data_IF_053352743617
#
_entry.id   IF_053352743617
#
_cell.length_a   1.000
_cell.length_b   1.000
_cell.length_c   1.000
_cell.angle_alpha   90.00
_cell.angle_beta   90.00
_cell.angle_gamma   90.00
#
_symmetry.space_group_name_H-M   'P 1'
#
loop_
_entity.id
_entity.type
_entity.pdbx_description
1 polymer ?
#
# COMPACT_ATOMS: atom_id res chain seq x y z
N UNK A 1 -1.15 0.89 -11.29
CA UNK A 1 -0.28 1.47 -12.68
C UNK A 1 -1.62 2.00 -13.82
N UNK A 2 -2.90 1.33 -13.92
CA UNK A 2 -3.91 1.32 -14.63
C UNK A 2 -4.01 2.98 -15.44
N UNK A 3 -3.86 3.73 -14.34
CA UNK A 3 -4.09 5.38 -14.88
C UNK A 3 -3.67 6.01 -15.45
N UNK A 4 -2.20 5.18 -15.91
CA UNK A 4 -0.97 5.61 -16.68
C UNK A 4 -0.60 4.60 -17.53
N UNK A 5 -1.34 3.92 -17.67
CA UNK A 5 -1.43 2.95 -19.25
C UNK A 5 -2.08 3.67 -20.60
N UNK A 6 -1.69 3.73 -21.43
CA UNK A 6 -2.37 4.47 -22.85
C UNK A 6 -4.30 3.77 -22.57
N UNK A 7 -4.79 4.90 -22.66
CA UNK A 7 -6.36 4.29 -23.06
C UNK A 7 -6.74 3.07 -23.99
N UNK A 8 -5.93 2.81 -25.30
CA UNK A 8 -6.35 1.68 -25.98
C UNK A 8 -5.95 0.11 -24.92
N UNK A 9 -4.57 0.44 -24.01
CA UNK A 9 -4.21 -0.71 -23.63
C UNK A 9 -4.96 -1.33 -22.36
N UNK A 10 -5.89 -0.10 -21.71
CA UNK A 10 -6.74 -0.15 -20.49
C UNK A 10 -8.31 -0.76 -21.30
N UNK A 11 -8.67 -0.64 -22.00
CA UNK A 11 -9.93 -1.18 -23.27
C UNK A 11 -9.58 -2.25 -23.58
N UNK A 12 -8.67 -2.97 -23.92
CA UNK A 12 -8.26 -4.29 -23.99
C UNK A 12 -8.51 -5.21 -22.84
N UNK A 13 -7.69 -4.62 -22.09
CA UNK A 13 -7.76 -5.34 -20.48
C UNK A 13 -9.15 -5.59 -19.69
N UNK A 14 -9.95 -4.59 -20.00
CA UNK A 14 -11.69 -4.30 -19.95
C UNK A 14 -12.63 -5.51 -20.71
N UNK A 15 -12.18 -6.00 -21.92
CA UNK A 15 -12.67 -6.48 -22.55
C UNK A 15 -12.14 -7.95 -22.17
N UNK A 16 -10.76 -8.44 -21.91
CA UNK A 16 -10.12 -9.73 -21.30
C UNK A 16 -10.65 -9.96 -20.43
N UNK A 17 -11.35 -8.72 -19.16
CA UNK A 17 -12.24 -9.75 -18.35
C UNK A 17 -13.60 -9.50 -18.56
N UNK A 18 -13.85 -9.52 -19.46
CA UNK A 18 -15.29 -10.21 -20.04
C UNK A 18 -16.38 -8.88 -20.04
N UNK A 19 -15.88 -7.48 -19.44
CA UNK A 19 -16.80 -6.37 -19.22
C UNK A 19 -17.09 -5.68 -20.68
N UNK A 20 -18.38 -5.89 -20.96
CA UNK A 20 -19.17 -5.59 -21.92
C UNK A 20 -19.41 -3.85 -21.72
N UNK A 21 -18.64 -2.48 -22.36
CA UNK A 21 -19.51 -1.47 -22.55
C UNK A 21 -20.71 -1.16 -23.01
N UNK A 22 -21.39 -2.02 -23.73
CA UNK A 22 -22.57 -2.25 -24.49
C UNK A 22 -23.48 -3.91 -24.16
N UNK A 23 -23.53 -3.82 -22.61
CA UNK A 23 -24.00 -5.51 -22.06
C UNK A 23 -25.51 -5.34 -22.72
N UNK A 24 -26.04 -6.33 -23.89
CA UNK A 24 -27.38 -6.22 -24.48
C UNK A 24 -28.26 -7.04 -23.74
N UNK A 25 -28.07 -8.02 -22.84
CA UNK A 25 -28.57 -8.86 -22.16
C UNK A 25 -29.24 -8.31 -20.95
N UNK A 26 -28.58 -7.19 -20.15
CA UNK A 26 -28.97 -6.88 -18.94
C UNK A 26 -30.04 -5.12 -19.38
N UNK A 27 -31.63 -5.21 -19.62
CA UNK A 27 -32.50 -4.44 -19.82
C UNK A 27 -32.59 -3.28 -18.92
N UNK A 28 -31.73 -3.56 -17.45
CA UNK A 28 -31.56 -2.91 -16.44
C UNK A 28 -30.05 -1.84 -15.89
N UNK A 29 -29.15 -2.39 -16.47
CA UNK A 29 -27.88 -1.71 -16.84
C UNK A 29 -27.09 -2.07 -17.68
N UNK A 30 -27.54 -1.40 -18.90
CA UNK A 30 -27.18 -1.36 -20.18
C UNK A 30 -25.37 -0.92 -20.38
N UNK A 31 -24.43 -0.68 -19.59
CA UNK A 31 -23.05 0.02 -19.30
C UNK A 31 -22.61 -0.89 -17.98
N UNK A 32 -21.71 -1.88 -17.99
CA UNK A 32 -21.07 -2.46 -16.91
C UNK A 32 -20.23 -1.55 -16.43
N UNK A 33 -20.68 -0.82 -14.87
CA UNK A 33 -19.98 0.37 -14.59
C UNK A 33 -18.33 0.18 -14.34
N UNK A 34 -17.96 -0.97 -14.00
CA UNK A 34 -16.35 -1.21 -13.87
C UNK A 34 -15.83 -1.23 -15.11
N UNK A 35 -16.31 -0.87 -16.73
CA UNK A 35 -16.10 -0.50 -17.64
C UNK A 35 -15.25 0.76 -17.68
N UNK A 36 -15.73 1.90 -16.44
CA UNK A 36 -15.79 3.10 -16.69
C UNK A 36 -14.11 3.35 -16.32
N UNK A 37 -14.19 2.23 -15.07
CA UNK A 37 -12.31 2.32 -14.82
C UNK A 37 -11.48 2.03 -16.01
N UNK A 38 -11.61 1.29 -16.54
CA UNK A 38 -10.18 0.98 -17.93
C UNK A 38 -10.87 2.03 -19.24
N UNK A 39 -12.18 3.66 -19.24
CA UNK A 39 -11.49 4.16 -19.90
C UNK A 39 -11.13 5.43 -19.41
N UNK A 40 -11.71 5.85 -18.24
CA UNK A 40 -11.48 6.80 -17.08
C UNK A 40 -11.15 6.53 -15.93
N UNK A 41 -9.95 6.14 -15.39
CA UNK A 41 -9.69 5.63 -14.03
C UNK A 41 -9.40 6.27 -12.67
N UNK A 42 -9.41 7.93 -13.30
CA UNK A 42 -9.54 8.60 -12.57
C UNK A 42 -10.68 9.92 -12.59
N UNK A 43 -11.62 9.70 -13.35
CA UNK A 43 -13.53 10.18 -13.09
C UNK A 43 -13.97 9.46 -12.47
N UNK A 44 -13.48 7.49 -13.34
CA UNK A 44 -14.07 6.61 -11.99
C UNK A 44 -13.60 6.34 -10.65
N UNK A 45 -12.53 6.83 -10.17
CA UNK A 45 -12.56 6.27 -8.82
C UNK A 45 -13.13 7.75 -8.24
N UNK A 46 -13.58 9.26 -8.72
CA UNK A 46 -14.20 10.07 -8.28
C UNK A 46 -15.50 9.72 -8.05
N UNK A 47 -16.40 9.34 -9.25
CA UNK A 47 -17.69 8.89 -9.44
C UNK A 47 -18.13 7.69 -8.60
N UNK A 48 -17.16 6.58 -7.97
CA UNK A 48 -16.97 5.68 -7.17
C UNK A 48 -17.12 6.60 -5.74
N UNK A 49 -15.76 7.11 -5.59
CA UNK A 49 -16.37 7.94 -4.34
C UNK A 49 -17.15 9.11 -4.29
N UNK A 50 -18.48 9.13 -4.95
CA UNK A 50 -19.22 9.66 -4.93
C UNK A 50 -18.93 11.31 -4.41
N UNK A 51 -19.08 11.85 -3.16
CA UNK A 51 -19.34 13.31 -2.70
C UNK A 51 -17.42 13.35 -2.85
N UNK A 52 -16.86 12.50 -2.74
CA UNK A 52 -14.91 12.45 -2.96
C UNK A 52 -14.36 11.43 -2.00
N UNK A 53 -13.22 10.96 -1.97
CA UNK A 53 -12.66 10.44 -1.23
C UNK A 53 -12.71 11.11 0.81
N UNK A 54 -13.61 10.45 1.32
CA UNK A 54 -13.52 10.58 2.69
C UNK A 54 -12.24 11.13 3.36
N UNK A 55 -11.11 10.10 3.57
CA UNK A 55 -10.20 10.23 4.20
C UNK A 55 -9.11 10.23 2.89
N UNK A 56 -7.84 10.60 3.48
CA UNK A 56 -6.46 10.54 3.32
C UNK A 56 -5.66 10.53 4.31
N UNK A 57 -4.76 9.30 4.41
CA UNK A 57 -4.33 8.88 5.45
C UNK A 57 -2.83 8.87 5.12
N UNK A 58 -1.76 9.93 5.82
CA UNK A 58 -0.36 9.94 5.78
C UNK A 58 0.41 9.24 6.61
N UNK A 59 1.29 8.29 6.11
CA UNK A 59 1.63 6.85 7.23
C UNK A 59 3.30 7.49 7.06
N UNK A 60 3.55 7.91 8.73
CA UNK A 60 4.85 8.12 9.11
C UNK A 60 6.26 7.10 8.51
N UNK A 61 7.25 7.39 8.75
CA UNK A 61 8.67 6.32 8.92
C UNK A 61 7.87 5.31 10.42
N UNK A 62 8.43 4.38 9.75
CA UNK A 62 8.07 3.39 10.78
C UNK A 62 9.08 3.29 12.16
N UNK A 63 9.31 3.80 13.09
CA UNK A 63 10.48 3.68 13.88
C UNK A 63 10.38 3.09 14.78
N UNK A 64 11.32 1.91 15.26
CA UNK A 64 11.28 1.56 16.56
C UNK A 64 10.43 0.02 16.35
N UNK A 65 10.25 -0.09 17.43
CA UNK A 65 9.09 -1.55 17.35
C UNK A 65 7.56 -0.83 16.80
N UNK A 66 7.26 -1.86 16.14
CA UNK A 66 5.81 -1.16 15.68
C UNK A 66 4.52 -1.52 16.41
N UNK A 67 3.27 -1.82 15.85
CA UNK A 67 1.63 -1.59 16.47
C UNK A 67 1.83 -3.16 17.59
N UNK A 68 1.73 -2.74 19.16
CA UNK A 68 1.54 -4.00 19.36
C UNK A 68 0.50 -4.89 18.78
N UNK A 69 0.90 -6.22 19.12
CA UNK A 69 -0.47 -7.43 18.97
C UNK A 69 -1.70 -7.02 19.28
N UNK A 70 -2.53 -6.83 18.37
CA UNK A 70 -4.55 -6.92 18.60
C UNK A 70 -4.77 -7.32 19.90
N UNK A 71 -5.58 -6.90 20.80
CA UNK A 71 -6.24 -8.10 21.28
C UNK A 71 -7.26 -8.93 21.00
N UNK A 72 -6.86 -10.26 20.80
CA UNK A 72 -7.51 -11.02 19.21
C UNK A 72 -9.00 -11.47 20.62
N UNK A 73 -9.58 -10.98 21.38
CA UNK A 73 -10.78 -11.40 22.48
C UNK A 73 -12.18 -11.01 21.77
N UNK A 74 -11.84 -10.20 21.30
CA UNK A 74 -12.90 -9.20 20.57
C UNK A 74 -14.23 -10.25 19.59
N UNK A 75 -15.39 -10.06 19.73
CA UNK A 75 -16.04 -10.25 18.31
C UNK A 75 -16.11 -9.03 16.85
N UNK A 76 -16.43 -9.40 15.42
CA UNK A 76 -16.31 -8.01 14.69
C UNK A 76 -17.62 -7.26 15.36
N UNK A 77 -17.59 -6.07 15.44
CA UNK A 77 -18.25 -4.89 15.75
C UNK A 77 -19.00 -4.58 14.73
N UNK A 78 -20.13 -4.76 14.39
CA UNK A 78 -21.04 -4.28 13.10
C UNK A 78 -21.45 -3.17 13.35
N UNK A 79 -21.78 -1.86 12.65
CA UNK A 79 -22.39 -0.95 12.97
C UNK A 79 -23.74 -1.23 12.71
N UNK A 80 -24.33 -0.03 13.12
CA UNK A 80 -26.16 -0.49 12.98
C UNK A 80 -26.65 -1.30 11.64
N UNK A 81 -26.19 -0.40 10.71
CA UNK A 81 -26.28 -1.15 9.01
C UNK A 81 -26.18 -2.04 9.02
N UNK A 82 -25.15 -3.15 9.66
CA UNK A 82 -24.42 -4.70 9.48
C UNK A 82 -23.39 -4.02 8.56
N UNK A 83 -22.48 -2.77 8.56
CA UNK A 83 -21.31 -2.72 8.08
C UNK A 83 -20.11 -2.76 8.67
N UNK A 84 -18.75 -3.46 8.59
CA UNK A 84 -17.53 -3.52 9.18
C UNK A 84 -17.23 -2.36 9.32
N UNK A 85 -16.87 -0.86 10.18
CA UNK A 85 -16.15 0.02 10.76
C UNK A 85 -14.60 0.13 10.78
N UNK A 86 -14.08 0.21 9.67
CA UNK A 86 -12.66 0.49 9.49
C UNK A 86 -12.55 1.44 10.35
N UNK A 87 -11.49 1.42 11.50
CA UNK A 87 -10.97 2.38 13.03
C UNK A 87 -9.57 2.55 12.15
N UNK A 88 -9.00 3.95 12.47
CA UNK A 88 -7.76 4.53 11.67
C UNK A 88 -7.29 4.68 13.16
N UNK A 89 -6.07 4.44 13.43
CA UNK A 89 -5.23 4.96 14.47
C UNK A 89 -4.34 5.76 14.22
N UNK A 90 -5.36 7.55 13.86
CA UNK A 90 -4.81 8.63 13.29
C UNK A 90 -5.54 10.09 14.32
N UNK A 91 -4.70 10.83 14.40
CA UNK A 91 -5.32 12.24 14.96
C UNK A 91 -6.14 12.59 13.66
N UNK A 92 -7.08 12.74 13.94
CA UNK A 92 -8.19 13.91 13.19
C UNK A 92 -8.06 14.92 13.87
N UNK A 93 -7.80 15.86 12.84
CA UNK A 93 -7.24 17.46 13.45
C UNK A 93 -5.70 17.63 14.18
N UNK A 94 -4.26 17.54 13.66
CA UNK A 94 -3.56 17.63 14.17
C UNK A 94 -3.90 18.91 15.36
N UNK A 95 -4.03 18.98 16.53
CA UNK A 95 -3.39 19.48 17.70
C UNK A 95 -1.76 19.82 18.64
N UNK A 96 -1.30 20.70 17.72
CA UNK A 96 0.30 20.81 18.35
C UNK A 96 0.28 21.39 19.68
N UNK A 97 0.91 21.65 20.24
CA UNK A 97 1.42 22.65 21.57
C UNK A 97 2.70 23.54 20.68
N UNK A 98 1.96 24.57 20.45
CA UNK A 98 3.37 25.87 20.43
C UNK A 98 4.48 26.03 20.12
N UNK A 99 5.37 25.42 20.12
CA UNK A 99 6.64 25.62 19.91
C UNK A 99 7.27 25.25 18.70
N UNK A 100 6.75 24.20 17.55
CA UNK A 100 6.50 24.02 16.35
C UNK A 100 5.84 24.49 15.27
N UNK A 101 5.26 25.88 15.47
CA UNK A 101 3.90 26.35 14.87
C UNK A 101 4.44 27.15 13.67
N UNK A 102 5.08 27.40 13.01
CA UNK A 102 5.22 28.51 11.73
C UNK A 102 5.31 27.97 10.06
N UNK A 103 5.68 26.37 10.17
CA UNK A 103 5.72 26.07 9.33
C UNK A 103 4.77 25.18 8.50
N UNK A 104 4.34 24.13 9.72
CA UNK A 104 3.04 23.71 9.37
C UNK A 104 1.60 23.95 8.93
N UNK A 105 1.49 24.95 10.29
CA UNK A 105 0.19 26.22 10.15
C UNK A 105 -0.14 26.99 9.47
N UNK A 106 1.12 26.52 7.97
CA UNK A 106 0.83 27.64 6.96
C UNK A 106 0.30 26.74 5.74
N UNK A 107 1.12 25.81 6.16
CA UNK A 107 0.45 24.29 5.17
C UNK A 107 -1.40 23.73 4.77
N UNK A 108 -1.67 24.22 6.65
CA UNK A 108 -2.86 23.73 6.85
C UNK A 108 -4.05 24.91 6.36
N UNK A 109 -3.67 25.91 6.51
CA UNK A 109 -4.47 27.53 5.71
C UNK A 109 -4.50 27.35 4.14
N UNK A 110 -3.65 26.47 3.60
CA UNK A 110 -4.12 26.48 2.13
C UNK A 110 -4.89 25.22 1.60
N UNK A 111 -4.78 24.02 2.47
CA UNK A 111 -6.00 22.93 2.45
C UNK A 111 -7.46 23.31 2.68
N UNK A 112 -7.43 23.97 3.74
CA UNK A 112 -8.59 24.62 4.01
C UNK A 112 -9.58 25.38 3.13
N UNK A 113 -9.05 25.99 1.93
CA UNK A 113 -9.56 26.38 0.46
C UNK A 113 -10.20 24.92 -0.31
N UNK A 114 -9.72 23.86 0.06
CA UNK A 114 -10.17 22.54 -0.59
C UNK A 114 -11.47 21.86 -0.08
N UNK A 115 -12.37 21.86 -0.98
CA UNK A 115 -13.79 21.69 -0.57
C UNK A 115 -13.59 20.48 0.57
N UNK A 116 -14.60 20.56 1.82
CA UNK A 116 -15.07 20.56 3.08
C UNK A 116 -14.93 19.26 3.29
N UNK A 117 -14.75 18.32 1.82
CA UNK A 117 -15.24 16.76 1.60
C UNK A 117 -14.15 15.45 2.20
N UNK A 118 -13.19 16.05 2.47
CA UNK A 118 -12.07 15.15 2.49
C UNK A 118 -11.16 15.31 3.82
N UNK A 119 -11.18 14.36 4.75
CA UNK A 119 -10.60 13.88 5.79
C UNK A 119 -9.10 13.78 5.55
N UNK A 120 -8.27 14.82 6.21
CA UNK A 120 -6.95 14.52 5.88
C UNK A 120 -5.88 13.84 7.28
N UNK A 121 -5.90 12.73 7.53
CA UNK A 121 -5.57 11.90 8.95
C UNK A 121 -3.97 11.58 8.65
N UNK A 122 -3.25 11.77 9.91
CA UNK A 122 -1.57 11.38 10.19
C UNK A 122 -2.13 10.36 11.08
N UNK A 123 -1.73 9.40 11.15
CA UNK A 123 -1.20 8.03 11.54
C UNK A 123 -0.21 8.23 12.38
N UNK A 124 -0.59 7.88 13.37
CA UNK A 124 0.17 7.76 15.03
C UNK A 124 1.05 6.79 14.63
N UNK A 125 2.66 7.49 14.85
CA UNK A 125 3.97 6.67 15.07
C UNK A 125 3.44 5.03 15.79
N UNK A 126 3.32 4.35 14.95
CA UNK A 126 3.44 2.50 15.29
C UNK A 126 1.15 2.01 15.19
N UNK A 127 0.53 3.49 14.71
CA UNK A 127 -0.68 3.01 14.63
C UNK A 127 -0.81 2.26 13.43
N UNK A 128 -2.21 1.59 13.65
CA UNK A 128 -2.70 0.89 12.67
C UNK A 128 -4.02 1.31 12.16
N UNK A 129 -4.69 0.50 10.81
CA UNK A 129 -6.05 0.24 10.72
C UNK A 129 -6.67 -1.05 10.44
N UNK A 130 -8.14 -1.14 11.28
CA UNK A 130 -8.50 -1.81 11.67
C UNK A 130 -10.05 -2.19 11.48
N UNK A 131 -10.43 -3.40 10.97
CA UNK A 131 -11.82 -3.66 11.62
C UNK A 131 -11.48 -4.37 12.76
N UNK A 132 -11.93 -3.75 14.06
CA UNK A 132 -12.16 -4.62 15.39
C UNK A 132 -12.45 -5.90 15.50
N UNK A 133 -12.18 -6.67 16.13
CA UNK A 133 -12.07 -8.40 16.18
C UNK A 133 -12.23 -9.29 15.10
N UNK A 134 -11.50 -8.18 13.82
CA UNK A 134 -11.53 -9.08 12.03
C UNK A 134 -10.33 -8.83 11.61
N UNK A 135 -9.88 -7.67 11.67
CA UNK A 135 -8.80 -7.46 10.48
C UNK A 135 -8.10 -6.10 10.90
N UNK A 136 -6.49 -6.74 10.57
CA UNK A 136 -5.62 -5.15 10.45
C UNK A 136 -4.48 -4.82 9.69
N UNK A 137 -4.15 -3.41 9.19
CA UNK A 137 -3.80 -3.18 8.22
C UNK A 137 -2.64 -2.52 9.10
N UNK A 138 -0.89 -2.83 8.99
CA UNK A 138 0.02 -2.46 9.15
C UNK A 138 1.13 -2.10 8.25
N UNK A 139 0.87 -0.67 8.31
CA UNK A 139 1.97 -0.36 7.33
C UNK A 139 3.12 -0.08 7.40
N UNK A 140 4.37 -0.28 6.57
CA UNK A 140 5.60 -0.36 6.93
C UNK A 140 6.42 0.72 5.94
N UNK A 141 7.17 1.90 6.36
CA UNK A 141 7.87 3.13 5.70
C UNK A 141 9.43 2.65 6.41
N UNK A 142 10.42 2.52 5.76
CA UNK A 142 11.46 2.04 6.01
C UNK A 142 12.12 3.68 6.13
N UNK A 143 12.62 3.56 7.68
CA UNK A 143 13.26 4.74 8.24
C UNK A 143 14.62 5.34 7.92
N UNK A 144 15.44 4.09 7.07
CA UNK A 144 16.22 4.61 6.81
C UNK A 144 16.21 5.20 5.23
N UNK A 145 15.05 5.14 4.80
CA UNK A 145 14.96 6.24 3.59
C UNK A 145 14.57 7.50 4.05
N UNK A 146 14.67 7.76 5.27
CA UNK A 146 14.81 9.66 5.57
C UNK A 146 15.40 10.29 4.95
N UNK A 147 15.45 11.74 4.74
CA UNK A 147 16.35 12.52 4.11
C UNK A 147 17.57 12.69 5.04
N UNK A 148 18.97 12.65 4.77
CA UNK A 148 20.18 12.81 5.62
C UNK A 148 19.83 14.06 6.42
N UNK A 149 19.32 15.00 5.76
CA UNK A 149 19.35 16.44 7.00
C UNK A 149 17.53 17.02 6.67
N UNK A 150 16.90 16.29 7.49
CA UNK A 150 15.44 16.86 7.49
C UNK A 150 15.11 18.30 7.70
N UNK A 151 15.85 18.17 8.10
CA UNK A 151 15.47 19.64 8.74
C UNK A 151 15.49 20.75 7.47
N UNK A 152 16.96 20.73 6.90
CA UNK A 152 17.23 21.50 5.42
C UNK A 152 16.16 21.11 4.53
N UNK A 153 16.10 19.64 4.71
CA UNK A 153 14.86 19.31 3.25
C UNK A 153 13.74 19.67 3.69
N UNK A 154 12.90 19.96 4.81
CA UNK A 154 11.84 20.43 4.85
C UNK A 154 11.87 21.99 4.74
N UNK A 155 12.70 22.63 5.36
CA UNK A 155 12.88 24.60 4.72
C UNK A 155 12.80 24.81 3.34
N UNK A 156 13.69 23.81 2.52
CA UNK A 156 14.24 24.11 1.36
C UNK A 156 12.24 23.53 0.79
N UNK A 157 11.95 22.74 1.18
CA UNK A 157 10.46 22.18 0.45
C UNK A 157 9.46 22.81 0.74
N UNK A 158 9.34 23.91 2.25
CA UNK A 158 8.16 25.29 2.44
C UNK A 158 8.90 26.10 1.49
N UNK A 159 9.59 26.62 1.29
CA UNK A 159 10.56 27.58 0.65
C UNK A 159 9.69 27.66 -1.08
N UNK A 160 10.29 26.32 -1.39
CA UNK A 160 9.80 26.05 -3.06
C UNK A 160 8.39 25.67 -3.14
N UNK A 161 7.30 25.68 -2.01
CA UNK A 161 6.09 25.22 -2.05
C UNK A 161 5.37 27.15 -1.85
N UNK A 162 6.01 27.61 -0.92
CA UNK A 162 5.34 29.39 -1.02
C UNK A 162 5.52 29.94 -2.58
N UNK A 163 6.67 29.65 -2.87
CA UNK A 163 7.08 30.20 -3.83
C UNK A 163 5.53 29.53 -5.50
N UNK A 164 5.66 28.23 -5.30
CA UNK A 164 4.59 27.50 -6.00
C UNK A 164 3.15 28.10 -5.83
N UNK A 165 3.16 28.74 -4.66
CA UNK A 165 1.11 28.83 -4.17
C UNK A 165 0.82 30.26 -4.35
N UNK A 166 2.32 31.26 -4.17
CA UNK A 166 2.32 32.93 -3.93
C UNK A 166 2.47 33.50 -5.31
N UNK A 167 3.22 32.71 -6.73
CA UNK A 167 3.79 33.75 -7.86
C UNK A 167 2.80 33.57 -8.61
N UNK A 168 3.36 34.18 -9.63
CA UNK A 168 2.81 34.02 -11.05
C UNK A 168 2.93 33.07 -11.58
N UNK A 169 2.17 32.78 -13.12
CA UNK A 169 2.30 31.25 -14.00
C UNK A 169 3.96 30.90 -13.77
N UNK A 170 4.51 31.77 -14.81
CA UNK A 170 5.98 31.61 -14.62
C UNK A 170 7.01 31.27 -13.75
N UNK A 171 6.80 31.73 -13.32
CA UNK A 171 7.42 31.08 -11.31
C UNK A 171 6.99 29.98 -10.67
N UNK A 172 6.15 29.55 -10.87
CA UNK A 172 5.01 28.47 -10.16
C UNK A 172 5.44 27.18 -11.59
N UNK A 173 6.09 27.50 -12.12
CA UNK A 173 6.45 26.50 -13.27
C UNK A 173 8.01 26.09 -12.99
N UNK A 174 8.74 27.09 -12.23
CA UNK A 174 10.36 26.78 -12.16
C UNK A 174 10.12 26.61 -10.96
N UNK A 175 9.53 26.78 -10.08
CA UNK A 175 9.30 26.33 -8.00
C UNK A 175 9.01 24.99 -8.39
N UNK A 176 7.56 24.41 -9.46
CA UNK A 176 7.56 23.14 -9.42
C UNK A 176 8.77 22.36 -10.02
N UNK A 177 9.76 22.69 -11.00
CA UNK A 177 10.69 22.25 -11.26
C UNK A 177 12.01 22.21 -10.21
N UNK A 178 11.84 23.25 -9.66
CA UNK A 178 12.81 22.86 -8.77
C UNK A 178 12.87 22.18 -7.18
N UNK A 179 11.23 21.67 -7.13
CA UNK A 179 10.77 21.36 -5.88
C UNK A 179 10.88 19.37 -6.46
N UNK A 180 10.78 19.11 -7.95
CA UNK A 180 10.90 17.92 -8.86
C UNK A 180 12.88 18.16 -8.18
N UNK A 181 13.11 18.34 -8.88
CA UNK A 181 14.99 18.77 -8.61
C UNK A 181 15.75 18.30 -7.39
N UNK A 182 14.78 19.05 -6.36
CA UNK A 182 15.16 19.03 -4.90
C UNK A 182 14.95 17.24 -4.69
N UNK A 183 13.64 17.50 -4.81
CA UNK A 183 13.34 15.56 -4.69
C UNK A 183 14.37 14.91 -5.16
N UNK A 184 14.48 14.62 -6.84
CA UNK A 184 15.12 13.74 -7.26
C UNK A 184 16.78 13.49 -6.79
N UNK A 185 17.15 14.79 -6.18
CA UNK A 185 18.42 15.07 -5.49
C UNK A 185 18.46 14.34 -4.01
N UNK A 186 17.52 14.26 -3.14
CA UNK A 186 17.11 13.96 -2.25
C UNK A 186 17.53 12.47 -2.40
N UNK A 187 16.02 12.23 -3.08
CA UNK A 187 16.23 10.53 -3.62
C UNK A 187 16.54 9.95 -4.84
N UNK A 188 17.95 10.34 -4.62
CA UNK A 188 17.86 9.66 -6.10
C UNK A 188 17.25 8.08 -6.49
N UNK A 189 16.97 7.81 -8.22
CA UNK A 189 16.02 7.06 -8.66
C UNK A 189 16.62 5.81 -7.78
N UNK A 190 17.60 5.37 -7.92
CA UNK A 190 18.45 4.07 -7.29
C UNK A 190 17.91 3.40 -5.86
N UNK A 191 17.38 4.84 -5.10
CA UNK A 191 16.67 4.88 -4.01
C UNK A 191 14.93 4.91 -3.99
N UNK A 192 15.01 5.27 -4.90
CA UNK A 192 13.00 4.98 -5.08
C UNK A 192 12.14 4.04 -4.76
N UNK A 193 12.72 2.84 -4.94
CA UNK A 193 11.98 1.37 -4.39
C UNK A 193 12.03 1.71 -2.95
N UNK A 194 13.36 2.32 -1.95
CA UNK A 194 13.26 2.28 -0.53
C UNK A 194 12.32 2.93 -0.27
N UNK A 195 11.66 3.81 -0.82
CA UNK A 195 10.14 5.04 -0.14
C UNK A 195 8.99 4.32 -0.51
N UNK A 196 9.04 2.49 -1.21
CA UNK A 196 7.77 2.44 -1.43
C UNK A 196 6.70 1.68 0.01
N UNK A 197 5.83 1.64 0.10
CA UNK A 197 4.97 1.39 1.74
C UNK A 197 4.83 -0.07 1.03
N UNK A 198 5.11 -0.62 2.70
CA UNK A 198 4.92 -1.67 2.66
C UNK A 198 3.66 -2.09 3.22
N UNK A 199 2.86 -2.50 3.09
CA UNK A 199 1.57 -3.00 3.92
C UNK A 199 1.15 -4.41 4.11
N UNK A 200 1.39 -5.06 5.39
CA UNK A 200 0.75 -6.26 6.28
C UNK A 200 -1.02 -5.81 6.42
N UNK A 201 -1.49 -6.83 5.99
CA UNK A 201 -3.14 -6.98 5.84
C UNK A 201 -3.15 -8.95 6.80
N UNK A 202 -3.69 -8.47 8.23
CA UNK A 202 -3.85 -9.96 8.55
C UNK A 202 -5.36 -9.86 9.49
N UNK A 203 -5.63 -11.06 9.82
CA UNK A 203 -6.85 -11.23 10.89
C UNK A 203 -6.18 -10.79 12.14
N UNK A 204 -7.33 -10.41 13.19
CA UNK A 204 -7.11 -10.28 14.65
C UNK A 204 -7.34 -11.46 15.53
N UNK A 205 -6.95 -11.81 16.05
CA UNK A 205 -7.01 -12.81 17.31
C UNK A 205 -6.49 -14.40 16.24
N UNK A 206 -7.15 -15.60 16.93
CA UNK A 206 -7.15 -16.80 16.85
C UNK A 206 -7.97 -17.04 15.59
N UNK A 207 -7.65 -16.89 14.31
CA UNK A 207 -8.15 -17.32 12.78
C UNK A 207 -7.36 -18.63 12.40
N UNK A 208 -8.43 -19.67 11.98
CA UNK A 208 -7.17 -20.53 10.73
C UNK A 208 -7.57 -20.18 9.67
N UNK A 209 -6.56 -20.29 8.40
CA UNK A 209 -7.93 -20.61 7.13
C UNK A 209 -7.73 -22.09 6.80
N UNK A 210 -8.85 -23.05 6.24
CA UNK A 210 -8.86 -24.07 5.82
C UNK A 210 -8.51 -23.74 4.00
N UNK A 211 -7.02 -23.89 4.20
CA UNK A 211 -5.67 -24.07 2.91
C UNK A 211 -5.69 -25.63 2.77
N UNK A 212 -6.61 -26.18 1.19
CA UNK A 212 -6.06 -27.01 0.82
C UNK A 212 -4.64 -27.29 0.83
N UNK A 213 -4.32 -28.45 1.50
CA UNK A 213 -2.67 -28.92 1.23
C UNK A 213 -2.03 -28.25 2.46
N UNK A 214 -2.07 -27.37 3.43
CA UNK A 214 -1.80 -26.97 4.41
C UNK A 214 -3.26 -26.63 5.66
N UNK A 215 -3.38 -27.84 6.08
CA UNK A 215 -4.11 -27.76 7.11
C UNK A 215 -3.74 -27.14 8.49
N UNK A 216 -4.33 -25.78 8.76
CA UNK A 216 -4.34 -25.23 10.01
C UNK A 216 -2.84 -24.20 10.37
N UNK A 217 -2.02 -24.18 9.20
CA UNK A 217 -0.64 -23.53 9.41
C UNK A 217 -0.30 -22.12 9.01
N UNK A 218 -1.72 -21.52 8.10
CA UNK A 218 -1.46 -19.94 8.13
C UNK A 218 -2.78 -19.85 8.26
N UNK A 219 -2.55 -17.86 8.88
CA UNK A 219 -3.67 -17.09 9.58
C UNK A 219 -4.33 -16.47 8.53
N UNK A 220 -4.08 -16.21 7.21
CA UNK A 220 -4.67 -15.66 6.49
C UNK A 220 -4.30 -13.97 6.22
N UNK A 221 -2.99 -13.91 6.39
CA UNK A 221 -2.37 -12.62 6.55
C UNK A 221 -1.59 -12.82 5.40
N UNK A 222 -1.62 -11.53 4.44
CA UNK A 222 -0.80 -11.13 2.96
C UNK A 222 0.15 -9.77 3.46
N UNK A 223 1.63 -9.99 2.82
CA UNK A 223 2.24 -8.41 2.92
C UNK A 223 2.25 -8.31 1.47
N UNK A 224 2.44 -6.94 1.08
CA UNK A 224 2.53 -5.85 -0.17
C UNK A 224 3.58 -5.48 0.13
N UNK A 225 4.53 -5.98 -0.88
CA UNK A 225 5.81 -4.97 -0.83
C UNK A 225 5.72 -4.03 -2.04
N UNK A 226 5.27 -3.96 -2.73
CA UNK A 226 4.68 -2.76 -3.82
C UNK A 226 6.92 -3.34 -4.84
N UNK A 227 7.39 -2.04 -4.99
CA UNK A 227 8.80 -1.86 -5.34
C UNK A 227 10.00 -1.64 -4.29
N UNK A 228 9.25 -2.35 -3.19
CA UNK A 228 10.13 -2.36 -2.00
C UNK A 228 11.21 -3.00 -2.28
N UNK A 229 12.19 -2.33 -1.46
CA UNK A 229 13.71 -3.11 -1.34
C UNK A 229 14.14 -3.29 -0.13
N UNK A 230 14.48 -4.95 0.23
CA UNK A 230 14.67 -6.38 0.68
C UNK A 230 15.82 -6.93 0.71
N UNK A 231 16.90 -5.97 -0.23
CA UNK A 231 18.57 -6.61 -0.83
C UNK A 231 19.22 -6.97 0.40
N UNK A 232 19.00 -6.21 1.61
CA UNK A 232 20.14 -6.76 2.60
C UNK A 232 19.25 -7.27 3.51
N UNK A 233 19.76 -8.07 4.83
CA UNK A 233 19.20 -8.40 6.00
C UNK A 233 19.14 -7.30 6.75
N UNK A 234 19.80 -6.58 7.10
CA UNK A 234 19.07 -5.40 7.75
C UNK A 234 17.79 -4.79 7.16
N UNK A 235 17.54 -4.45 6.05
CA UNK A 235 15.70 -4.13 5.74
C UNK A 235 15.15 -4.99 5.92
N UNK A 236 15.39 -6.64 6.26
CA UNK A 236 14.59 -7.15 6.48
C UNK A 236 14.11 -7.45 8.21
N UNK A 237 15.56 -7.27 8.92
CA UNK A 237 15.21 -7.01 10.57
C UNK A 237 14.22 -5.45 10.57
N UNK A 238 14.95 -4.82 9.83
CA UNK A 238 13.58 -3.33 10.18
C UNK A 238 12.33 -3.89 10.05
N UNK A 239 11.95 -4.56 8.96
CA UNK A 239 10.58 -4.61 8.66
C UNK A 239 9.96 -5.76 9.59
N UNK A 240 10.72 -6.98 9.73
CA UNK A 240 10.62 -7.91 10.76
C UNK A 240 9.95 -7.52 12.47
N UNK A 241 11.59 -6.88 12.65
CA UNK A 241 11.25 -6.20 13.91
C UNK A 241 9.92 -5.22 14.00
N UNK A 242 9.88 -4.50 13.42
CA UNK A 242 8.43 -3.12 13.56
C UNK A 242 7.26 -4.42 13.09
N UNK A 243 7.12 -5.20 12.40
CA UNK A 243 6.20 -6.10 12.28
C UNK A 243 5.63 -6.79 13.29
N UNK A 244 6.69 -7.39 13.77
CA UNK A 244 7.00 -8.61 14.75
C UNK A 244 6.84 -10.09 14.06
N UNK A 245 7.27 -11.00 15.07
CA UNK A 245 7.13 -12.49 14.02
C UNK A 245 5.71 -12.77 14.11
N UNK A 246 4.51 -12.63 14.81
CA UNK A 246 3.49 -12.73 14.11
C UNK A 246 3.11 -12.41 13.24
N UNK A 247 3.36 -11.30 12.50
CA UNK A 247 2.93 -10.65 11.42
C UNK A 247 3.62 -10.58 9.96
N UNK A 248 5.43 -10.89 10.34
CA UNK A 248 6.24 -11.57 9.27
C UNK A 248 6.74 -12.29 9.13
N UNK A 249 6.26 -13.60 9.80
CA UNK A 249 6.41 -14.94 9.69
C UNK A 249 5.16 -15.91 9.09
N UNK A 250 5.80 -16.48 8.02
CA UNK A 250 4.67 -17.34 7.98
C UNK A 250 3.12 -16.67 7.05
N UNK A 251 3.26 -15.38 6.27
CA UNK A 251 2.06 -14.88 5.96
C UNK A 251 1.97 -15.90 4.50
N UNK A 252 0.25 -16.04 4.81
CA UNK A 252 -0.14 -16.76 3.65
C UNK A 252 -0.13 -16.47 2.11
N UNK A 253 0.32 -14.89 1.90
CA UNK A 253 0.23 -14.29 0.69
C UNK A 253 1.68 -13.31 0.94
N UNK A 254 2.67 -13.30 0.14
CA UNK A 254 3.86 -12.47 0.10
C UNK A 254 3.65 -11.96 -1.51
N UNK A 255 3.65 -11.02 -1.37
CA UNK A 255 4.12 -9.93 -2.68
C UNK A 255 5.66 -9.96 -2.52
N UNK A 256 6.02 -10.57 -4.44
CA UNK A 256 7.50 -10.10 -3.95
C UNK A 256 8.19 -9.04 -4.77
N UNK A 257 8.91 -8.39 -3.91
CA UNK A 257 9.23 -7.12 -3.95
C UNK A 257 9.52 -7.10 -5.52
N UNK A 258 9.01 -5.53 -6.36
CA UNK A 258 9.80 -4.97 -7.61
C UNK A 258 9.84 -6.27 -8.55
N UNK A 259 8.68 -6.68 -8.79
CA UNK A 259 8.47 -8.01 -10.04
C UNK A 259 9.85 -9.34 -9.93
N UNK A 260 9.73 -9.57 -8.60
CA UNK A 260 11.42 -10.48 -8.46
C UNK A 260 12.48 -10.26 -8.66
N UNK A 261 13.09 -8.50 -8.38
CA UNK A 261 14.25 -8.15 -8.72
C UNK A 261 15.14 -8.39 -7.91
N UNK A 262 16.32 -9.35 -8.13
CA UNK A 262 18.00 -9.14 -7.43
C UNK A 262 18.29 -8.67 -6.56
N UNK A 263 17.79 -7.00 -7.48
CA UNK A 263 18.53 -6.02 -6.68
C UNK A 263 17.57 -5.20 -5.59
N UNK A 264 16.61 -5.97 -5.06
CA UNK A 264 15.66 -5.80 -4.17
C UNK A 264 15.39 -6.87 -3.20
N UNK A 265 15.91 -7.86 -3.38
CA UNK A 265 16.07 -9.12 -2.77
C UNK A 265 17.49 -9.98 -2.52
N UNK A 266 17.49 -10.54 -1.45
CA UNK A 266 18.71 -11.15 -1.07
C UNK A 266 18.61 -12.47 -1.20
N UNK A 267 19.47 -13.45 -1.33
CA UNK A 267 19.32 -14.96 -1.01
C UNK A 267 18.92 -15.37 0.35
N UNK A 268 17.95 -16.01 0.43
CA UNK A 268 17.60 -16.80 2.12
C UNK A 268 16.60 -16.54 2.34
N UNK A 269 16.22 -15.17 2.39
CA UNK A 269 15.11 -14.44 2.27
C UNK A 269 13.74 -14.91 2.35
N UNK A 270 13.69 -16.00 1.61
CA UNK A 270 12.06 -16.79 1.38
C UNK A 270 11.96 -17.85 2.49
N UNK A 271 13.15 -18.50 3.04
CA UNK A 271 12.92 -19.04 4.25
C UNK A 271 13.30 -18.65 5.60
N UNK A 272 13.38 -17.12 5.47
CA UNK A 272 13.03 -16.57 6.81
C UNK A 272 11.63 -15.45 6.85
N UNK A 273 10.94 -15.38 5.72
CA UNK A 273 9.50 -15.28 5.54
C UNK A 273 9.05 -16.73 5.82
N UNK A 274 9.03 -17.84 5.16
CA UNK A 274 8.10 -18.97 5.02
C UNK A 274 6.79 -18.74 4.17
N UNK A 275 6.41 -17.80 3.36
CA UNK A 275 5.28 -17.55 2.67
C UNK A 275 4.19 -19.10 2.38
N UNK A 276 3.52 -19.03 2.31
CA UNK A 276 2.39 -19.98 2.09
C UNK A 276 2.23 -19.65 0.28
N UNK A 277 2.25 -18.31 -0.39
CA UNK A 277 2.09 -17.92 -1.48
C UNK A 277 3.40 -16.95 -2.06
N UNK A 278 3.92 -17.18 -3.23
CA UNK A 278 4.93 -16.20 -3.44
C UNK A 278 4.11 -14.88 -4.60
N UNK A 279 3.60 -14.00 -5.20
CA UNK A 279 3.51 -13.59 -5.93
C UNK A 279 3.94 -12.68 -6.53
N UNK A 280 4.65 -13.27 -7.66
CA UNK A 280 5.51 -12.19 -8.89
C UNK A 280 4.49 -11.73 -9.75
N UNK A 281 4.60 -10.13 -9.47
CA UNK A 281 3.55 -9.43 -10.28
C UNK A 281 4.97 -8.68 -11.64
N UNK A 282 4.94 -9.33 -12.56
CA UNK A 282 5.50 -9.31 -13.46
C UNK A 282 5.35 -9.97 -14.79
N UNK A 283 5.24 -8.96 -15.83
CA UNK A 283 5.06 -8.87 -17.25
C UNK A 283 6.16 -9.97 -18.19
N UNK A 284 5.70 -10.78 -18.72
CA UNK A 284 7.11 -11.58 -19.31
C UNK A 284 6.87 -10.79 -21.20
N UNK A 285 6.31 -10.18 -21.42
CA UNK A 285 6.21 -9.29 -22.41
C UNK A 285 6.88 -7.96 -22.50
N UNK A 286 7.45 -7.38 -21.36
CA UNK A 286 7.96 -6.53 -20.75
C UNK A 286 10.08 -7.12 -20.81
N UNK A 287 10.22 -7.01 -22.13
CA UNK A 287 11.74 -7.52 -22.16
C UNK A 287 12.94 -6.21 -21.48
N UNK A 288 12.48 -5.00 -21.30
CA UNK A 288 13.48 -4.43 -20.95
C UNK A 288 14.18 -4.55 -19.27
N UNK A 289 13.56 -5.17 -18.43
CA UNK A 289 13.43 -5.50 -17.05
C UNK A 289 14.22 -6.78 -17.06
N UNK A 290 13.69 -8.32 -17.33
CA UNK A 290 14.54 -9.22 -17.50
C UNK A 290 13.70 -9.97 -15.91
N UNK A 291 12.92 -9.53 -15.64
CA UNK A 291 11.81 -9.84 -14.66
C UNK A 291 11.02 -11.22 -14.29
N UNK A 292 11.06 -12.05 -13.04
CA UNK A 292 12.01 -12.25 -11.96
C UNK A 292 13.03 -12.78 -12.67
N UNK A 293 14.02 -12.61 -11.70
CA UNK A 293 15.04 -13.20 -11.64
C UNK A 293 15.09 -14.52 -11.43
N UNK A 294 16.02 -15.50 -12.00
CA UNK A 294 16.17 -16.85 -11.74
C UNK A 294 16.73 -16.90 -10.48
N UNK A 295 17.36 -16.62 -9.26
CA UNK A 295 17.71 -16.24 -8.56
C UNK A 295 16.72 -16.31 -7.18
N UNK A 296 15.85 -15.27 -7.50
CA UNK A 296 14.79 -15.21 -6.57
C UNK A 296 13.55 -15.88 -6.61
N UNK A 297 13.47 -16.53 -8.33
CA UNK A 297 12.44 -17.49 -8.26
C UNK A 297 13.07 -18.74 -7.49
N UNK A 298 14.31 -19.07 -7.22
CA UNK A 298 15.10 -20.28 -7.22
C UNK A 298 15.11 -20.27 -5.55
N UNK A 299 14.43 -19.26 -4.86
CA UNK A 299 14.99 -18.89 -3.27
C UNK A 299 13.44 -18.94 -3.33
N UNK A 300 12.34 -18.69 -3.61
CA UNK A 300 10.91 -18.72 -3.33
C UNK A 300 10.20 -19.84 -4.22
N UNK A 301 10.97 -21.11 -4.90
CA UNK A 301 10.81 -22.30 -5.17
C UNK A 301 10.16 -22.94 -4.35
N UNK A 302 10.41 -23.15 -3.20
CA UNK A 302 9.44 -23.94 -2.16
C UNK A 302 8.39 -23.29 -1.67
N UNK A 303 8.38 -22.45 -1.71
CA UNK A 303 7.24 -21.07 -1.56
C UNK A 303 6.30 -20.96 -2.37
N UNK A 304 5.73 -21.84 -3.46
CA UNK A 304 4.43 -21.61 -4.38
C UNK A 304 4.80 -20.57 -5.06
N UNK A 305 5.47 -20.15 -6.29
CA UNK A 305 6.00 -19.09 -6.76
C UNK A 305 4.50 -18.85 -7.65
N UNK A 306 3.81 -18.21 -7.89
CA UNK A 306 2.88 -17.58 -8.78
C UNK A 306 3.19 -16.12 -9.26
N UNK A 307 3.34 -16.18 -10.83
CA UNK A 307 3.38 -15.07 -11.77
C UNK A 307 2.49 -14.67 -12.05
N UNK A 308 1.64 -13.53 -11.87
CA UNK A 308 0.60 -12.66 -12.54
C UNK A 308 0.88 -12.01 -13.27
N UNK A 309 0.51 -11.49 -14.55
CA UNK A 309 0.60 -10.22 -15.34
C UNK A 309 -0.76 -9.51 -15.75
N UNK A 310 -0.80 -8.60 -16.88
CA UNK A 310 -1.70 -8.10 -17.44
C UNK A 310 -3.06 -9.25 -17.80
N UNK A 311 -2.55 -10.45 -18.38
CA UNK A 311 -3.16 -11.21 -18.76
C UNK A 311 -3.32 -12.67 -18.32
N UNK A 312 -2.49 -13.05 -16.96
CA UNK A 312 -2.52 -13.58 -16.09
C UNK A 312 -2.57 -13.45 -14.91
N UNK A 313 -3.96 -13.74 -14.30
CA UNK A 313 -4.45 -13.47 -13.16
C UNK A 313 -4.51 -14.58 -12.08
N UNK A 314 -4.18 -13.95 -11.02
CA UNK A 314 -4.58 -15.51 -10.17
C UNK A 314 -5.42 -15.20 -9.04
N UNK A 315 -6.89 -16.03 -8.56
CA UNK A 315 -7.69 -15.78 -7.85
C UNK A 315 -7.51 -16.33 -6.97
N UNK A 316 -7.63 -16.42 -5.16
CA UNK A 316 -7.59 -17.49 -4.36
C UNK A 316 -8.75 -17.12 -3.90
N UNK A 317 -9.41 -17.97 -2.98
CA UNK A 317 -10.44 -17.73 -1.91
C UNK A 317 -10.03 -18.70 -0.53
N UNK A 318 -9.48 -18.14 0.81
CA UNK A 318 -9.50 -18.84 1.44
C UNK A 318 -10.97 -18.32 2.83
N UNK A 319 -10.82 -19.16 3.67
CA UNK A 319 -12.47 -19.16 4.71
C UNK A 319 -11.19 -19.15 5.76
N UNK A 320 -11.51 -18.22 6.67
CA UNK A 320 -11.31 -17.93 8.01
C UNK A 320 -12.20 -18.23 8.89
N UNK A 321 -11.71 -19.64 10.11
CA UNK A 321 -12.54 -20.07 11.20
C UNK A 321 -11.92 -19.73 12.46
N UNK A 322 -12.39 -19.23 13.17
CA UNK A 322 -12.23 -18.70 14.51
C UNK A 322 -12.24 -19.84 15.39
N UNK A 323 -11.76 -20.31 16.01
CA UNK A 323 -10.34 -21.08 16.91
C UNK A 323 -11.30 -20.65 18.25
N UNK A 324 -12.70 -21.50 18.63
CA UNK A 324 -13.27 -21.07 19.75
C UNK A 324 -12.14 -22.00 21.25
N UNK A 325 -11.37 -22.50 21.18
CA UNK A 325 -10.77 -23.19 22.17
C UNK A 325 -9.25 -23.03 22.68
N UNK A 326 -9.36 -21.10 22.40
CA UNK A 326 -8.50 -20.23 23.18
C UNK A 326 -8.81 -20.17 24.84
N UNK A 327 -7.91 -21.35 25.49
CA UNK A 327 -7.99 -21.08 26.77
C UNK A 327 -7.13 -21.24 27.18
#
# INVERSE_FOLDING_TARGET
MLPWAPLWHRIVIGYAQGLDPDDPDDPDDPDDPEFAFYTDPAQYLVDQAGDGFEQIVFVPFSDGDGPADPDGGGEPDFSPDGDLPLKIEAEAEIHYEKDDQDAMAEWMSYLSGARHRCQMLMMYPRGTAFVPGLWEFVPYNDPASRPKNEARFVERVNNLRDALLSSSDNDRADALRDLKNHYVRTFPKSQLNDLSLFLYGGPIGHWQTDWPWFEGQFDGSMIYTGDGNLSTDDQWQSLAGYLGHKRSFQPTVFQVPHHGSKNNWFTGLASMIEPGLSIFSSDPGHRSYGHPHADVLRDLWPFRPIKVDKVHQYWHHFELHRNKDGS
#
